data_IF_823732007062
#
_entry.id   IF_823732007062
#
_cell.length_a   1.000
_cell.length_b   1.000
_cell.length_c   1.000
_cell.angle_alpha   90.00
_cell.angle_beta   90.00
_cell.angle_gamma   90.00
#
_symmetry.space_group_name_H-M   'P 1'
#
loop_
_entity.id
_entity.type
_entity.pdbx_description
1 polymer ?
#
# COMPACT_ATOMS: atom_id res chain seq x y z
N UNK A 1 -17.99 -7.69 16.45
CA UNK A 1 -17.05 -6.60 17.13
C UNK A 1 -16.77 -5.42 15.67
N UNK A 2 -16.87 -4.39 15.68
CA UNK A 2 -16.56 -3.08 14.69
C UNK A 2 -15.25 -3.09 14.06
N UNK A 3 -15.30 -2.65 13.05
CA UNK A 3 -14.67 -2.74 11.89
C UNK A 3 -13.02 -2.08 12.87
N UNK A 4 -13.30 -0.54 13.09
CA UNK A 4 -12.52 -0.08 14.03
C UNK A 4 -11.95 -0.97 15.09
N UNK A 5 -12.34 -1.69 15.93
CA UNK A 5 -12.22 -2.39 16.99
C UNK A 5 -11.05 -3.50 16.45
N UNK A 6 -11.51 -4.09 15.52
CA UNK A 6 -10.28 -5.39 14.57
C UNK A 6 -8.92 -4.66 14.15
N UNK A 7 -9.38 -2.89 13.57
CA UNK A 7 -7.79 -2.82 13.04
C UNK A 7 -7.41 -2.16 14.53
N UNK A 8 -7.50 -1.86 15.62
CA UNK A 8 -6.75 -1.60 17.09
C UNK A 8 -6.41 -2.81 17.57
N UNK A 9 -7.28 -3.46 17.47
CA UNK A 9 -6.43 -4.99 18.38
C UNK A 9 -5.11 -5.64 16.92
N UNK A 10 -5.06 -5.16 16.23
CA UNK A 10 -4.23 -5.64 15.03
C UNK A 10 -2.68 -4.67 15.13
N UNK A 11 -3.10 -3.13 15.10
CA UNK A 11 -2.27 -2.53 15.88
C UNK A 11 -1.55 -2.73 16.95
N UNK A 12 -2.59 -2.84 17.69
CA UNK A 12 -1.70 -3.00 19.60
C UNK A 12 -0.70 -4.00 19.20
N UNK A 13 -0.88 -4.92 18.81
CA UNK A 13 0.40 -6.13 18.72
C UNK A 13 1.26 -5.62 17.20
N UNK A 14 1.38 -4.83 16.81
CA UNK A 14 2.09 -4.80 15.20
C UNK A 14 3.70 -4.89 15.32
N UNK A 15 4.28 -4.39 16.59
CA UNK A 15 5.51 -4.70 17.34
C UNK A 15 5.81 -6.04 17.58
N UNK A 16 4.97 -7.09 18.34
CA UNK A 16 5.22 -8.23 18.57
C UNK A 16 5.37 -9.80 17.37
N UNK A 17 6.28 -10.62 17.68
CA UNK A 17 6.07 -11.60 16.82
C UNK A 17 4.67 -12.55 16.19
N UNK A 18 4.40 -12.42 15.03
CA UNK A 18 3.10 -12.61 14.67
C UNK A 18 3.07 -14.27 14.30
N UNK A 19 3.69 -15.10 14.74
CA UNK A 19 4.24 -16.21 14.15
C UNK A 19 3.23 -17.15 14.99
N UNK A 20 3.01 -17.32 16.03
CA UNK A 20 2.28 -17.73 17.10
C UNK A 20 0.65 -17.51 16.56
N UNK A 21 0.16 -16.73 16.02
CA UNK A 21 -1.30 -16.01 16.26
C UNK A 21 -1.32 -16.54 15.01
N UNK A 22 -0.37 -16.65 14.07
CA UNK A 22 -0.38 -16.74 12.45
C UNK A 22 -0.65 -18.80 12.65
N UNK A 23 -0.21 -19.73 13.46
CA UNK A 23 0.20 -20.91 13.20
C UNK A 23 -1.26 -21.07 13.98
N UNK A 24 -2.12 -20.35 14.98
CA UNK A 24 -3.18 -20.35 14.96
C UNK A 24 -4.40 -19.95 14.08
N UNK A 25 -4.13 -19.89 13.42
CA UNK A 25 -5.40 -20.05 12.23
C UNK A 25 -5.40 -18.04 12.01
N UNK A 26 -4.85 -16.98 12.50
CA UNK A 26 -5.01 -15.94 12.39
C UNK A 26 -4.21 -15.11 10.93
N UNK A 27 -5.28 -14.47 10.10
CA UNK A 27 -4.47 -14.15 9.00
C UNK A 27 -4.03 -13.18 9.25
N UNK A 28 -2.51 -12.26 8.31
CA UNK A 28 -2.35 -10.97 9.00
C UNK A 28 -2.46 -10.12 8.02
N UNK A 29 -2.81 -8.80 8.23
CA UNK A 29 -3.75 -7.67 7.77
C UNK A 29 -3.06 -6.36 7.59
N UNK A 30 -3.39 -6.53 6.18
CA UNK A 30 -2.56 -5.24 5.22
C UNK A 30 -3.74 -3.69 5.36
N UNK A 31 -3.07 -2.11 5.62
CA UNK A 31 -4.37 -1.15 5.61
C UNK A 31 -4.01 -0.76 4.22
N UNK A 32 -4.76 -0.57 3.43
CA UNK A 32 -4.49 0.13 2.32
C UNK A 32 -5.98 1.36 2.03
N UNK A 33 -5.76 2.70 2.27
CA UNK A 33 -5.71 3.81 2.26
C UNK A 33 -7.31 3.78 3.49
N UNK A 34 -6.43 3.66 4.33
CA UNK A 34 -7.67 3.39 5.32
C UNK A 34 -8.34 2.16 5.70
N UNK A 35 -9.03 1.15 4.58
CA UNK A 35 -9.53 0.49 4.64
C UNK A 35 -8.34 -1.27 4.87
N UNK A 36 -9.21 -1.94 6.23
CA UNK A 36 -8.57 -3.33 6.54
C UNK A 36 -8.53 -4.40 5.33
N UNK A 37 -7.68 -4.76 5.16
CA UNK A 37 -7.88 -6.53 4.51
C UNK A 37 -6.99 -7.32 4.83
N UNK A 38 -7.46 -8.86 5.07
CA UNK A 38 -6.77 -9.97 5.14
C UNK A 38 -5.84 -10.52 4.26
N UNK A 39 -4.76 -11.26 4.51
CA UNK A 39 -3.58 -11.28 3.60
C UNK A 39 -4.01 -12.67 3.12
N UNK A 40 -4.21 -13.24 2.31
CA UNK A 40 -4.56 -14.94 1.89
C UNK A 40 -3.35 -15.07 0.53
N UNK A 41 -1.98 -15.68 1.54
CA UNK A 41 -1.16 -15.49 0.13
C UNK A 41 -1.06 -16.97 -0.40
N UNK A 42 -2.07 -17.78 -0.42
CA UNK A 42 -2.25 -19.05 -0.48
C UNK A 42 -2.97 -18.92 -1.85
N UNK A 43 -4.24 -17.86 -2.17
CA UNK A 43 -4.92 -17.16 -3.07
C UNK A 43 -4.58 -15.74 -3.76
N UNK A 44 -3.26 -15.47 -3.52
CA UNK A 44 -3.18 -13.98 -3.89
C UNK A 44 -4.20 -13.27 -3.66
N UNK A 45 -5.02 -12.74 -2.75
CA UNK A 45 -6.01 -12.06 -2.61
C UNK A 45 -5.84 -11.32 -1.48
N UNK A 46 -6.70 -10.07 -1.33
CA UNK A 46 -6.76 -9.08 -0.38
C UNK A 46 -8.08 -9.22 0.08
N UNK A 47 -8.73 -10.23 0.88
CA UNK A 47 -10.19 -9.98 1.28
C UNK A 47 -10.51 -9.13 2.07
N UNK A 48 -11.28 -7.91 2.12
CA UNK A 48 -11.65 -7.41 3.09
C UNK A 48 -12.10 -7.38 4.08
N UNK A 49 -12.00 -6.92 5.41
CA UNK A 49 -12.71 -7.34 6.72
C UNK A 49 -13.93 -6.81 6.48
N UNK A 50 -14.67 -5.76 5.64
CA UNK A 50 -15.61 -5.72 5.40
C UNK A 50 -16.32 -6.24 4.11
N UNK A 51 -17.50 -7.03 4.36
CA UNK A 51 -18.11 -8.28 3.16
C UNK A 51 -18.42 -7.42 2.04
N UNK A 52 -19.11 -5.94 2.24
CA UNK A 52 -19.46 -5.35 1.10
C UNK A 52 -18.40 -4.44 0.00
N UNK A 53 -17.09 -4.93 0.40
CA UNK A 53 -15.79 -4.25 -0.53
C UNK A 53 -15.89 -5.66 -1.76
N UNK A 54 -15.07 -5.61 -2.29
CA UNK A 54 -14.51 -7.21 -3.22
C UNK A 54 -13.31 -7.34 -2.73
N UNK A 55 -13.01 -8.34 -2.98
CA UNK A 55 -11.68 -8.97 -2.92
C UNK A 55 -10.65 -8.39 -3.89
N UNK A 56 -9.41 -8.08 -3.62
CA UNK A 56 -8.61 -7.95 -4.48
C UNK A 56 -7.55 -8.75 -4.81
N UNK A 57 -7.57 -9.77 -6.22
CA UNK A 57 -6.78 -10.61 -6.64
C UNK A 57 -5.20 -9.23 -6.87
N UNK A 58 -4.54 -9.52 -6.29
CA UNK A 58 -3.20 -8.84 -6.43
C UNK A 58 -2.09 -9.66 -7.15
N UNK A 59 -2.45 -11.24 -7.32
CA UNK A 59 -1.68 -11.93 -7.96
C UNK A 59 -1.70 -11.41 -9.79
N UNK A 60 -2.81 -10.91 -9.91
CA UNK A 60 -3.53 -10.80 -11.15
C UNK A 60 -3.20 -9.24 -11.72
N UNK A 61 -2.99 -8.12 -10.52
CA UNK A 61 -3.53 -7.00 -10.82
C UNK A 61 -2.02 -7.01 -10.18
N UNK A 62 -1.03 -7.32 -9.96
CA UNK A 62 0.48 -6.63 -9.35
C UNK A 62 1.52 -6.89 -10.20
N UNK A 63 2.27 -6.13 -10.32
CA UNK A 63 3.70 -6.05 -11.03
C UNK A 63 4.73 -6.29 -9.76
N UNK A 64 5.87 -6.88 -9.94
CA UNK A 64 6.91 -7.36 -9.19
C UNK A 64 7.85 -6.47 -9.55
N UNK A 65 8.21 -5.38 -8.30
CA UNK A 65 9.83 -4.28 -8.69
C UNK A 65 10.93 -5.55 -8.82
N UNK A 66 11.63 -4.19 -9.06
CA UNK A 66 13.09 -4.72 -9.76
C UNK A 66 13.91 -5.67 -8.95
N UNK A 67 13.76 -5.06 -7.24
CA UNK A 67 14.63 -5.92 -6.59
C UNK A 67 13.69 -7.15 -6.35
N UNK A 68 12.43 -7.49 -6.83
CA UNK A 68 11.87 -8.87 -6.59
C UNK A 68 11.29 -8.84 -4.96
N UNK A 69 11.44 -7.54 -4.38
CA UNK A 69 11.06 -7.76 -2.50
C UNK A 69 9.37 -7.09 -2.52
N UNK A 70 9.23 -6.31 -3.81
CA UNK A 70 7.73 -5.63 -3.60
C UNK A 70 7.07 -5.94 -4.70
N UNK A 71 5.44 -5.94 -4.31
CA UNK A 71 4.54 -5.92 -5.57
C UNK A 71 3.97 -4.06 -5.71
N UNK A 72 3.53 -3.62 -7.22
CA UNK A 72 3.21 -2.86 -7.75
C UNK A 72 1.86 -3.00 -8.04
N UNK A 73 0.59 -2.36 -7.69
CA UNK A 73 -0.60 -2.19 -8.33
C UNK A 73 -1.60 -1.54 -8.38
N UNK A 74 -2.18 -1.04 -9.18
CA UNK A 74 -3.35 -0.03 -9.10
C UNK A 74 -4.84 -0.17 -8.36
N UNK A 75 -4.98 0.46 -7.23
CA UNK A 75 -6.56 1.11 -6.40
C UNK A 75 -7.05 1.36 -7.15
N UNK A 76 -8.36 1.20 -6.98
CA UNK A 76 -9.61 2.29 -7.22
C UNK A 76 -10.38 2.54 -5.34
N UNK A 77 -9.85 3.98 -4.99
CA UNK A 77 -10.20 3.97 -3.44
C UNK A 77 -11.91 3.67 -3.42
N UNK A 78 -12.31 4.56 -4.41
CA UNK A 78 -13.81 4.32 -4.07
C UNK A 78 -14.51 3.51 -4.32
N UNK A 79 -14.49 2.06 -4.83
CA UNK A 79 -15.02 0.88 -4.64
C UNK A 79 -13.79 -0.23 -3.74
N UNK A 80 -13.12 -0.25 -3.86
CA UNK A 80 -11.52 -0.78 -3.07
C UNK A 80 -11.80 -2.39 -3.83
N UNK A 81 -10.99 -2.02 -5.16
CA UNK A 81 -11.05 -2.95 -6.08
C UNK A 81 -9.16 -2.85 -6.59
N UNK A 82 -8.71 -3.90 -7.05
CA UNK A 82 -7.37 -3.68 -8.31
C UNK A 82 -7.95 -3.26 -9.40
N UNK A 83 -6.95 -2.64 -9.88
CA UNK A 83 -7.49 -2.06 -11.15
C UNK A 83 -5.98 -2.91 -12.31
N UNK A 84 -6.51 -3.75 -13.19
CA UNK A 84 -6.09 -4.11 -14.37
C UNK A 84 -5.79 -3.17 -15.74
N UNK A 85 -6.86 -2.41 -15.64
CA UNK A 85 -6.58 -1.64 -16.97
C UNK A 85 -7.12 -0.46 -16.65
N UNK A 86 -6.65 1.10 -16.78
CA UNK A 86 -6.76 2.09 -16.17
C UNK A 86 -7.76 2.96 -17.30
N UNK A 87 -8.28 2.30 -18.30
CA UNK A 87 -8.81 2.73 -19.67
C UNK A 87 -10.29 2.70 -18.67
N UNK A 88 -10.40 4.27 -18.48
CA UNK A 88 -11.90 5.14 -17.81
C UNK A 88 -11.86 4.88 -16.51
N UNK A 89 -10.74 5.09 -16.19
CA UNK A 89 -10.80 5.56 -14.57
C UNK A 89 -10.26 6.87 -14.15
N UNK A 90 -11.15 7.62 -13.32
CA UNK A 90 -10.56 9.25 -13.02
C UNK A 90 -9.34 8.54 -12.01
N UNK A 91 -8.32 9.69 -12.46
CA UNK A 91 -7.10 9.83 -11.50
C UNK A 91 -7.61 10.19 -10.16
N UNK A 92 -8.06 10.81 -9.58
CA UNK A 92 -8.54 11.09 -8.27
C UNK A 92 -8.67 9.94 -7.48
N UNK A 93 -9.26 8.90 -8.24
CA UNK A 93 -9.78 8.05 -7.04
C UNK A 93 -8.91 6.71 -7.28
N UNK A 94 -7.61 6.91 -8.25
CA UNK A 94 -6.77 5.66 -8.36
C UNK A 94 -5.51 6.39 -7.47
N UNK A 95 -4.83 5.33 -6.51
CA UNK A 95 -3.75 5.09 -6.40
C UNK A 95 -2.70 4.32 -7.17
N UNK A 96 -2.25 4.39 -6.51
CA UNK A 96 -0.48 3.17 -6.92
C UNK A 96 -0.20 2.44 -5.72
N UNK A 97 -0.19 1.57 -5.20
CA UNK A 97 -0.49 0.42 -4.26
C UNK A 97 1.22 0.04 -4.21
N UNK A 98 1.82 -0.38 -3.04
CA UNK A 98 3.26 -0.67 -3.05
C UNK A 98 3.04 -1.78 -1.72
N UNK A 99 3.11 -2.82 -1.96
CA UNK A 99 3.27 -4.37 -0.70
C UNK A 99 4.32 -5.01 -0.87
N UNK A 100 4.71 -5.27 0.47
CA UNK A 100 5.76 -6.61 0.17
C UNK A 100 5.55 -7.82 -0.67
N UNK A 101 6.60 -8.71 -1.37
CA UNK A 101 6.04 -9.15 -1.82
C UNK A 101 5.68 -10.72 -0.63
N UNK A 102 4.56 -11.84 -1.72
CA UNK A 102 4.20 -12.72 -0.58
C UNK A 102 5.20 -13.55 0.36
N UNK A 103 6.20 -13.43 0.04
CA UNK A 103 6.95 -14.33 1.33
C UNK A 103 7.09 -13.47 2.18
N UNK A 104 7.40 -12.08 1.95
CA UNK A 104 7.26 -11.05 3.46
C UNK A 104 6.10 -10.79 3.81
N UNK A 105 5.02 -10.76 3.11
CA UNK A 105 3.43 -10.61 3.58
C UNK A 105 3.04 -11.91 4.75
N UNK A 106 3.40 -13.03 4.02
CA UNK A 106 3.04 -14.30 5.24
C UNK A 106 3.89 -15.16 4.80
N UNK A 107 5.28 -15.20 4.95
CA UNK A 107 6.04 -16.32 5.90
C UNK A 107 5.86 -17.02 5.90
N UNK A 108 4.77 -17.35 6.84
CA UNK A 108 4.54 -18.82 7.32
C UNK A 108 3.95 -19.50 6.24
N UNK A 109 2.65 -19.12 5.39
CA UNK A 109 1.85 -19.40 4.29
C UNK A 109 2.58 -19.83 3.34
N UNK A 110 3.86 -18.61 2.97
CA UNK A 110 4.81 -18.96 2.17
C UNK A 110 5.84 -20.13 2.24
N UNK A 111 6.47 -20.24 3.45
CA UNK A 111 7.11 -21.63 3.80
C UNK A 111 6.40 -23.09 3.51
N UNK A 112 4.86 -22.87 3.79
CA UNK A 112 4.05 -23.98 3.55
C UNK A 112 3.76 -24.68 1.96
N UNK A 113 3.76 -23.63 1.17
CA UNK A 113 3.63 -23.71 -0.60
C UNK A 113 4.85 -24.01 -0.95
N UNK A 114 5.93 -23.57 -0.23
CA UNK A 114 7.37 -23.65 -1.00
C UNK A 114 8.32 -25.18 -0.12
N UNK A 115 7.97 -25.56 0.81
CA UNK A 115 8.55 -26.71 1.93
C UNK A 115 9.83 -26.37 2.50
N UNK A 116 9.87 -24.74 2.44
CA UNK A 116 11.14 -24.49 3.02
C UNK A 116 11.19 -23.99 4.59
N UNK A 117 11.56 -23.69 5.66
CA UNK A 117 11.71 -23.12 6.76
C UNK A 117 11.44 -21.85 6.75
N UNK A 118 10.67 -21.38 7.80
CA UNK A 118 9.72 -20.45 7.92
C UNK A 118 11.22 -18.98 7.92
N UNK A 119 11.81 -19.76 9.03
CA UNK A 119 12.78 -19.15 9.44
C UNK A 119 13.70 -18.12 7.80
N UNK A 120 13.17 -19.09 7.53
CA UNK A 120 14.14 -17.88 5.75
C UNK A 120 13.60 -16.69 5.26
N UNK A 121 12.50 -16.77 5.53
CA UNK A 121 11.52 -15.39 4.97
C UNK A 121 11.24 -14.87 6.02
N UNK A 122 11.43 -14.52 7.42
CA UNK A 122 10.93 -13.83 8.97
C UNK A 122 11.95 -12.72 8.20
N UNK A 123 10.95 -11.03 8.41
CA UNK A 123 12.08 -10.32 8.26
C UNK A 123 12.30 -9.25 9.94
N UNK A 124 13.33 -9.14 10.17
CA UNK A 124 14.46 -9.36 11.04
C UNK A 124 14.00 -10.26 13.10
N UNK A 125 13.61 -11.69 12.03
CA UNK A 125 13.04 -12.96 12.90
C UNK A 125 12.16 -12.69 13.50
N UNK A 126 11.15 -11.89 12.55
CA UNK A 126 9.16 -11.64 13.23
C UNK A 126 8.27 -12.05 11.98
N UNK A 127 7.25 -12.27 12.19
CA UNK A 127 6.01 -11.88 11.00
C UNK A 127 5.07 -11.27 11.57
N UNK A 128 5.15 -9.96 10.56
CA UNK A 128 4.31 -9.32 11.35
C UNK A 128 2.95 -9.04 10.35
N UNK A 129 2.14 -9.25 12.13
CA UNK A 129 0.40 -9.32 11.52
C UNK A 129 -0.25 -8.16 11.07
N UNK A 130 0.24 -6.63 11.02
CA UNK A 130 -0.47 -5.43 10.79
C UNK A 130 0.44 -4.85 10.18
N UNK A 131 0.42 -4.29 8.92
CA UNK A 131 1.01 -3.34 7.72
C UNK A 131 0.01 -2.52 7.31
N UNK A 132 0.58 -1.27 6.98
CA UNK A 132 -0.10 0.00 6.08
C UNK A 132 0.79 -0.22 4.85
N UNK A 133 -0.03 -0.31 3.91
CA UNK A 133 0.38 -0.13 2.86
C UNK A 133 0.93 1.38 2.08
N UNK A 134 1.79 1.20 1.88
CA UNK A 134 2.76 2.15 1.32
C UNK A 134 2.10 2.80 -0.20
N UNK A 135 1.40 3.95 -0.47
CA UNK A 135 0.56 4.38 -1.06
C UNK A 135 0.56 6.16 -2.19
N UNK A 136 0.65 5.98 -3.01
CA UNK A 136 0.77 7.65 -3.64
C UNK A 136 -0.34 7.54 -4.56
N UNK A 137 -1.18 9.13 -4.36
CA UNK A 137 -2.15 9.29 -5.46
C UNK A 137 -1.52 9.17 -7.18
N UNK A 138 -2.63 8.91 -8.09
CA UNK A 138 -2.16 8.79 -9.38
C UNK A 138 -2.41 10.19 -9.99
N UNK A 139 -1.87 10.66 -10.85
CA UNK A 139 -2.30 11.67 -11.87
C UNK A 139 -2.32 11.35 -12.93
N UNK A 140 -3.21 12.29 -14.32
CA UNK A 140 -3.70 11.36 -15.27
C UNK A 140 -2.31 11.71 -15.88
N UNK A 141 -1.24 12.42 -16.15
CA UNK A 141 0.05 12.33 -16.79
C UNK A 141 0.55 10.80 -16.64
N UNK A 142 0.29 10.35 -15.73
CA UNK A 142 0.90 9.45 -14.95
C UNK A 142 -0.27 7.76 -15.73
N UNK A 143 -1.10 7.89 -15.66
CA UNK A 143 -2.26 6.99 -16.25
C UNK A 143 -1.88 6.97 -17.62
N UNK A 144 -1.64 8.49 -18.10
CA UNK A 144 -1.24 7.99 -19.87
C UNK A 144 0.46 7.73 -20.35
N UNK A 145 0.86 7.96 -19.32
CA UNK A 145 2.72 7.12 -19.51
C UNK A 145 1.91 6.04 -19.46
N UNK A 146 1.11 4.91 -18.59
CA UNK A 146 0.71 3.90 -18.59
C UNK A 146 0.31 3.10 -20.04
N UNK A 147 -1.14 3.99 -20.06
CA UNK A 147 -1.58 3.59 -21.29
C UNK A 147 -1.02 3.31 -22.24
N UNK A 148 0.19 4.71 -22.86
CA UNK A 148 0.55 5.51 -23.92
C UNK A 148 2.17 4.22 -24.49
N UNK A 149 2.82 4.09 -23.09
CA UNK A 149 4.70 4.16 -23.44
C UNK A 149 5.07 2.81 -22.49
N UNK A 150 4.30 2.00 -22.26
CA UNK A 150 4.97 0.91 -21.06
C UNK A 150 5.10 -0.67 -21.73
N UNK A 151 6.20 -1.39 -22.10
CA UNK A 151 6.43 -2.64 -21.71
C UNK A 151 6.96 -2.75 -20.43
N UNK A 152 7.43 -4.16 -19.99
CA UNK A 152 7.38 -4.92 -18.70
C UNK A 152 8.31 -4.33 -17.82
N UNK A 153 7.46 -4.51 -16.67
CA UNK A 153 8.16 -4.02 -14.85
C UNK A 153 8.51 -2.61 -14.59
N UNK A 154 9.83 -2.25 -15.60
CA UNK A 154 10.45 -0.74 -15.20
C UNK A 154 9.35 0.31 -15.33
N UNK A 155 8.42 0.37 -15.94
CA UNK A 155 7.41 0.96 -15.75
C UNK A 155 6.65 1.70 -14.85
N UNK A 156 6.35 0.32 -13.69
CA UNK A 156 5.40 0.68 -11.96
C UNK A 156 6.32 1.14 -10.64
N UNK A 157 7.57 1.10 -10.82
CA UNK A 157 8.71 1.67 -9.77
C UNK A 157 8.37 2.95 -10.09
N UNK A 158 9.33 3.75 -11.74
CA UNK A 158 9.45 4.26 -11.88
C UNK A 158 8.01 5.31 -11.66
N UNK A 159 7.16 4.82 -12.23
CA UNK A 159 5.86 5.88 -11.85
C UNK A 159 5.99 6.07 -10.11
N UNK A 160 5.59 4.80 -9.01
CA UNK A 160 5.87 4.52 -7.77
C UNK A 160 6.52 5.96 -7.10
N UNK A 161 8.03 5.93 -8.24
CA UNK A 161 9.12 7.00 -7.24
C UNK A 161 8.89 8.02 -7.87
N UNK A 162 8.17 8.15 -8.87
CA UNK A 162 7.99 9.76 -9.63
C UNK A 162 6.56 10.55 -8.62
N UNK A 163 5.80 9.92 -8.41
CA UNK A 163 4.12 10.41 -7.53
C UNK A 163 4.78 10.33 -6.23
N UNK A 164 5.81 9.63 -5.70
CA UNK A 164 5.99 9.78 -4.50
C UNK A 164 6.91 11.23 -3.99
N UNK A 165 8.06 11.21 -5.12
CA UNK A 165 8.51 12.70 -5.09
C UNK A 165 7.10 13.72 -5.68
N UNK A 166 6.84 13.98 -6.26
CA UNK A 166 5.87 14.71 -6.45
C UNK A 166 4.80 15.59 -4.82
N UNK A 167 4.49 13.73 -4.62
CA UNK A 167 3.73 14.65 -3.56
C UNK A 167 4.42 14.78 -1.80
N UNK A 168 5.54 14.05 -1.77
CA UNK A 168 6.60 15.23 -1.22
C UNK A 168 6.81 16.76 -1.61
N UNK A 169 7.18 17.34 -2.50
CA UNK A 169 7.58 18.53 -2.80
C UNK A 169 6.08 19.06 -2.88
N UNK A 170 4.65 18.85 -3.38
CA UNK A 170 3.93 19.81 -2.45
C UNK A 170 3.89 20.01 -1.46
N UNK A 171 3.89 19.04 -0.52
CA UNK A 171 3.86 19.24 0.96
C UNK A 171 4.79 20.03 1.57
N UNK A 172 6.05 20.24 0.93
CA UNK A 172 6.99 21.25 1.47
C UNK A 172 7.08 22.63 1.08
N UNK A 173 6.09 22.50 -0.09
CA UNK A 173 5.80 24.20 -0.62
C UNK A 173 4.62 24.57 0.05
N UNK A 174 3.75 24.11 0.54
CA UNK A 174 2.75 24.69 1.48
C UNK A 174 3.72 25.30 3.18
N UNK A 175 4.18 24.37 3.33
CA UNK A 175 4.86 24.74 4.29
C UNK A 175 5.75 25.88 4.40
N UNK A 176 6.41 26.94 3.38
CA UNK A 176 6.91 27.58 3.11
C UNK A 176 6.07 28.78 3.07
N UNK A 177 4.69 28.62 2.40
CA UNK A 177 3.75 29.70 2.27
C UNK A 177 2.95 30.09 3.10
N UNK A 178 2.80 29.26 4.65
CA UNK A 178 2.38 29.39 5.43
C UNK A 178 3.23 30.23 6.73
N UNK A 179 4.72 30.60 6.35
CA UNK A 179 5.13 31.11 6.95
C UNK A 179 5.76 32.71 7.03
N UNK A 180 4.88 33.61 5.89
CA UNK A 180 4.71 34.82 5.44
C UNK A 180 3.52 35.45 5.88
N UNK A 181 3.66 35.62 7.06
CA UNK A 181 2.35 36.53 7.71
C UNK A 181 2.62 37.41 8.69
N UNK A 182 2.68 38.64 8.19
CA UNK A 182 2.92 40.06 9.73
C UNK A 182 4.63 40.00 9.77
N UNK A 183 4.62 40.49 8.91
CA UNK A 183 5.61 42.11 9.67
C UNK A 183 5.03 43.00 8.81
N UNK A 184 3.82 43.74 9.73
CA UNK A 184 3.20 44.90 9.81
C UNK A 184 4.11 46.07 9.73
N UNK A 185 4.48 46.77 8.43
CA UNK A 185 4.84 48.02 8.42
C UNK A 185 4.00 48.86 9.46
N UNK A 186 4.69 49.20 10.40
CA UNK A 186 4.74 50.17 11.20
C UNK A 186 5.11 51.83 10.57
N UNK A 187 3.92 52.40 9.58
CA UNK A 187 4.44 53.80 9.56
C UNK A 187 4.16 54.99 10.59
N UNK A 188 4.96 55.35 11.21
CA UNK A 188 4.97 56.28 12.01
C UNK A 188 4.81 57.86 11.09
N UNK A 189 4.23 58.64 10.93
CA UNK A 189 3.66 59.60 10.48
C UNK A 189 3.84 60.19 12.32
N UNK A 190 4.85 61.28 12.10
CA UNK A 190 5.04 62.49 12.38
C UNK A 190 6.51 62.80 13.24
#
# INVERSE_FOLDING_TARGET
>A
MGLKAVVELYKAHASEDGLPARQSGRLPMLVIDGIPYYIETRFNVLRPVNIYLPEIDYGACSRLTNDGQHQLFFYDKKCGKGINDLSGYIPENVLLVKVPENRFLDPFMHSMLTNLPVSRFLENGRLLMYRVAETVPVTQRMINRVINKMGPRESFENLFNNAKRIALAANSTLQTTSGTKHKKRRNSLR
#
